data_IF_402481703255
#
_entry.id   IF_402481703255
#
_cell.length_a   1.000
_cell.length_b   1.000
_cell.length_c   1.000
_cell.angle_alpha   90.00
_cell.angle_beta   90.00
_cell.angle_gamma   90.00
#
_symmetry.space_group_name_H-M   'P 1'
#
loop_
_entity.id
_entity.type
_entity.pdbx_description
1 polymer ?
#
# COMPACT_ATOMS: atom_id res chain seq x y z
N UNK A 1 2.89 -25.17 36.67
CA UNK A 1 3.04 -23.65 36.02
C UNK A 1 3.88 -23.12 34.97
N UNK A 2 4.98 -23.63 35.37
CA UNK A 2 6.37 -23.04 35.07
C UNK A 2 6.78 -23.42 33.77
N UNK A 3 6.36 -24.50 32.97
CA UNK A 3 6.60 -25.19 31.40
C UNK A 3 5.59 -24.65 30.46
N UNK A 4 4.29 -24.51 30.84
CA UNK A 4 3.42 -24.10 29.95
C UNK A 4 3.86 -22.80 28.97
N UNK A 5 4.32 -21.65 29.84
CA UNK A 5 5.47 -20.05 28.92
C UNK A 5 6.35 -21.06 27.93
N UNK A 6 7.50 -21.68 28.43
CA UNK A 6 8.46 -21.71 27.61
C UNK A 6 8.18 -22.18 26.20
N UNK A 7 7.20 -23.36 26.32
CA UNK A 7 6.40 -24.00 25.11
C UNK A 7 5.73 -22.76 24.46
N UNK A 8 5.02 -22.06 25.08
CA UNK A 8 4.41 -21.00 24.05
C UNK A 8 5.19 -20.39 23.63
N UNK A 9 6.44 -19.72 24.50
CA UNK A 9 7.45 -18.40 24.08
C UNK A 9 8.45 -19.26 22.42
N UNK A 10 8.20 -20.85 22.79
CA UNK A 10 8.89 -21.44 21.33
C UNK A 10 8.51 -21.61 20.12
N UNK A 11 7.21 -22.02 20.57
CA UNK A 11 6.59 -21.53 19.26
C UNK A 11 5.94 -20.27 18.65
N UNK A 12 5.64 -19.69 19.57
CA UNK A 12 5.77 -18.07 18.93
C UNK A 12 7.30 -17.44 18.33
N UNK A 13 8.34 -17.79 18.91
CA UNK A 13 9.83 -17.71 18.24
C UNK A 13 10.22 -18.35 16.86
N UNK A 14 9.33 -19.88 17.15
CA UNK A 14 9.86 -20.56 15.85
C UNK A 14 8.66 -19.74 14.95
N UNK A 15 7.48 -19.41 14.89
CA UNK A 15 6.58 -18.66 14.05
C UNK A 15 6.78 -17.34 13.74
N UNK A 16 7.56 -16.93 14.46
CA UNK A 16 8.50 -15.22 14.22
C UNK A 16 9.39 -15.59 13.40
N UNK A 17 10.63 -16.62 13.18
CA UNK A 17 11.47 -17.03 12.82
C UNK A 17 11.59 -17.25 11.19
N UNK A 18 10.00 -18.36 11.45
CA UNK A 18 9.21 -18.48 9.60
C UNK A 18 8.76 -17.80 9.13
N UNK A 19 8.36 -16.48 9.66
CA UNK A 19 7.54 -15.50 9.04
C UNK A 19 8.76 -14.66 8.23
N UNK A 20 9.60 -14.48 9.73
CA UNK A 20 10.72 -13.96 9.23
C UNK A 20 11.45 -14.71 7.56
N UNK A 21 11.70 -15.16 7.65
CA UNK A 21 12.59 -16.23 6.80
C UNK A 21 11.22 -15.91 5.59
N UNK A 22 9.93 -16.30 5.27
CA UNK A 22 9.23 -15.73 4.49
C UNK A 22 9.14 -14.15 3.76
N UNK A 23 9.61 -13.60 4.81
CA UNK A 23 10.25 -11.93 4.39
C UNK A 23 11.22 -11.67 3.52
N UNK A 24 12.22 -12.60 3.85
CA UNK A 24 13.79 -12.49 3.21
C UNK A 24 13.57 -13.79 2.25
N UNK A 25 12.73 -14.41 1.90
CA UNK A 25 12.77 -15.43 0.60
C UNK A 25 12.84 -14.37 -0.23
N UNK A 26 13.37 -14.38 -1.44
CA UNK A 26 13.85 -13.98 -2.63
C UNK A 26 12.15 -13.78 -3.29
N UNK A 27 12.70 -12.66 -4.32
CA UNK A 27 11.21 -12.80 -5.10
C UNK A 27 10.98 -13.71 -5.98
N UNK A 28 11.43 -15.20 -6.12
CA UNK A 28 10.71 -16.05 -6.95
C UNK A 28 9.66 -16.92 -5.59
N UNK A 29 10.71 -17.21 -4.14
CA UNK A 29 10.05 -17.68 -3.07
C UNK A 29 8.93 -16.99 -2.77
N UNK A 30 8.21 -15.75 -2.99
CA UNK A 30 7.34 -15.09 -2.44
C UNK A 30 5.97 -15.66 -3.16
N UNK A 31 4.65 -15.74 -1.99
CA UNK A 31 4.08 -16.69 -2.52
C UNK A 31 2.77 -16.29 -3.69
N UNK A 32 2.86 -14.95 -3.81
CA UNK A 32 2.18 -13.92 -4.77
C UNK A 32 3.10 -14.18 -5.97
N UNK A 33 4.45 -14.76 -6.36
CA UNK A 33 5.55 -14.80 -7.43
C UNK A 33 5.45 -16.46 -7.66
N UNK A 34 5.03 -17.25 -6.94
CA UNK A 34 5.21 -19.04 -7.23
C UNK A 34 4.68 -19.09 -8.58
N UNK A 35 5.03 -19.75 -9.63
CA UNK A 35 4.76 -20.26 -10.60
C UNK A 35 4.86 -19.31 -11.79
N UNK A 36 5.35 -17.94 -11.27
CA UNK A 36 5.26 -16.99 -12.40
C UNK A 36 6.69 -16.35 -13.02
N UNK A 37 6.42 -16.76 -14.45
CA UNK A 37 7.96 -16.68 -14.83
C UNK A 37 8.31 -14.99 -14.56
N UNK A 38 9.39 -14.33 -15.04
CA UNK A 38 10.18 -12.90 -15.05
C UNK A 38 9.08 -12.27 -15.19
N UNK A 39 8.74 -12.27 -16.83
CA UNK A 39 8.18 -11.66 -17.63
C UNK A 39 6.53 -10.91 -17.46
N UNK A 40 5.94 -12.22 -16.70
CA UNK A 40 4.80 -11.97 -15.82
C UNK A 40 4.61 -11.10 -14.60
N UNK A 41 5.98 -10.95 -14.17
CA UNK A 41 6.07 -10.48 -12.83
C UNK A 41 6.25 -9.19 -13.36
N UNK A 42 7.02 -8.53 -14.10
CA UNK A 42 7.24 -7.24 -14.55
C UNK A 42 5.93 -6.92 -15.00
N UNK A 43 5.28 -7.31 -16.14
CA UNK A 43 3.93 -6.85 -16.50
C UNK A 43 3.35 -6.26 -15.45
N UNK A 44 3.19 -7.41 -14.16
CA UNK A 44 1.69 -6.90 -13.38
C UNK A 44 2.50 -5.86 -12.47
N UNK A 45 3.51 -5.60 -12.35
CA UNK A 45 4.23 -4.62 -11.19
C UNK A 45 4.07 -3.93 -12.51
N UNK A 46 4.38 -3.32 -13.77
CA UNK A 46 3.83 -2.17 -14.59
C UNK A 46 2.47 -2.00 -14.66
N UNK A 47 1.36 -2.90 -14.18
CA UNK A 47 0.43 -3.10 -14.57
C UNK A 47 -0.10 -2.08 -13.39
N UNK A 48 0.24 -2.60 -12.16
CA UNK A 48 -0.01 -2.13 -10.72
C UNK A 48 0.42 -0.54 -10.56
N UNK A 49 1.75 0.07 -11.61
CA UNK A 49 2.14 0.97 -11.63
C UNK A 49 1.32 2.15 -12.28
N UNK A 50 1.34 2.11 -13.80
CA UNK A 50 -0.51 2.47 -13.97
C UNK A 50 -1.45 3.44 -13.37
N UNK A 51 -2.19 1.73 -12.79
CA UNK A 51 -3.15 2.02 -11.95
C UNK A 51 -3.06 2.84 -10.63
N UNK A 52 -1.65 2.87 -10.26
CA UNK A 52 -1.48 3.78 -9.36
C UNK A 52 -1.15 4.97 -9.42
N UNK A 53 -0.54 5.53 -10.63
CA UNK A 53 -0.81 6.79 -11.52
C UNK A 53 -1.89 7.55 -12.05
N UNK A 54 -2.74 6.46 -12.51
CA UNK A 54 -4.26 7.36 -12.79
C UNK A 54 -4.98 7.41 -11.57
N UNK A 55 -5.16 6.58 -10.24
CA UNK A 55 -5.73 6.95 -9.44
C UNK A 55 -5.06 8.43 -8.60
N UNK A 56 -3.32 8.51 -8.47
CA UNK A 56 -3.08 9.69 -7.97
C UNK A 56 -3.11 10.90 -8.36
N UNK A 57 -3.59 10.53 -10.39
CA UNK A 57 -3.70 11.77 -10.79
C UNK A 57 -5.38 12.02 -10.43
N UNK A 58 -6.19 11.51 -10.88
CA UNK A 58 -7.11 11.62 -10.29
C UNK A 58 -7.91 12.12 -9.08
N UNK A 59 -6.99 11.49 -7.81
CA UNK A 59 -7.15 12.01 -6.83
C UNK A 59 -6.85 13.60 -6.01
N UNK A 60 -5.31 13.85 -7.37
CA UNK A 60 -5.18 15.35 -7.42
C UNK A 60 -6.01 15.92 -7.95
N UNK A 61 -6.77 15.85 -9.43
CA UNK A 61 -7.68 16.74 -9.64
C UNK A 61 -9.07 16.72 -9.16
N UNK A 62 -9.58 15.15 -7.88
CA UNK A 62 -10.18 15.75 -7.09
C UNK A 62 -10.28 16.94 -6.19
N UNK A 63 -8.81 16.84 -5.73
CA UNK A 63 -8.32 17.98 -4.44
C UNK A 63 -8.57 19.17 -5.15
N UNK A 64 -7.64 19.09 -6.01
CA UNK A 64 -7.62 20.48 -7.20
C UNK A 64 -9.16 21.31 -7.46
N UNK A 65 -9.77 20.77 -7.57
CA UNK A 65 -11.29 20.91 -8.07
C UNK A 65 -12.28 21.25 -6.68
N UNK A 66 -11.93 20.44 -5.42
CA UNK A 66 -12.53 20.87 -4.32
C UNK A 66 -11.78 22.52 -4.05
N UNK A 67 -10.18 22.39 -3.99
CA UNK A 67 -10.23 24.01 -3.79
C UNK A 67 -10.70 24.77 -4.13
N UNK A 68 -10.67 24.72 -6.05
CA UNK A 68 -11.04 26.26 -6.90
C UNK A 68 -12.37 25.97 -6.72
N UNK A 69 -13.33 25.37 -6.38
CA UNK A 69 -14.73 25.31 -5.61
C UNK A 69 -14.52 26.42 -4.40
N UNK A 70 -14.19 25.85 -2.83
CA UNK A 70 -13.80 26.38 -1.75
C UNK A 70 -13.10 28.42 -2.13
N UNK A 71 -11.72 28.37 -3.28
CA UNK A 71 -11.84 29.00 -3.64
C UNK A 71 -12.75 30.12 -4.07
N UNK A 72 -13.72 30.05 -4.72
CA UNK A 72 -14.84 30.95 -5.63
C UNK A 72 -15.81 30.95 -4.66
N UNK A 73 -15.88 30.04 -3.58
CA UNK A 73 -17.11 30.68 -2.24
C UNK A 73 -16.26 31.52 -1.26
N UNK A 74 -15.54 31.65 -1.14
CA UNK A 74 -14.68 32.31 -0.46
C UNK A 74 -14.55 33.98 -1.39
N UNK A 75 -14.37 33.74 -2.38
CA UNK A 75 -14.49 35.03 -3.52
C UNK A 75 -15.77 35.71 -3.16
N UNK A 76 -16.76 34.73 -3.33
CA UNK A 76 -18.03 35.41 -3.57
C UNK A 76 -18.86 35.54 -2.22
N UNK A 77 -18.13 35.42 -0.72
CA UNK A 77 -18.55 35.67 0.29
C UNK A 77 -17.93 36.81 0.70
N UNK A 78 -16.74 37.62 -0.12
CA UNK A 78 -15.66 38.62 0.45
C UNK A 78 -16.85 39.95 0.49
N UNK A 79 -17.05 40.57 1.22
CA UNK A 79 -17.74 42.04 1.97
C UNK A 79 -17.15 42.90 0.95
N UNK A 80 -15.90 43.18 0.52
CA UNK A 80 -15.26 44.05 -0.03
C UNK A 80 -15.39 43.89 -1.70
N UNK A 81 -16.31 42.61 -2.10
CA UNK A 81 -16.53 42.79 -3.24
C UNK A 81 -17.57 43.00 -4.26
N UNK A 82 -18.83 43.20 -3.07
CA UNK A 82 -20.13 43.81 -3.15
C UNK A 82 -20.28 45.29 -3.71
#
# INVERSE_FOLDING_TARGET
>A
MTRGNQRDLAREKNLKKQLEQKKKAGAAAKEGNAGLSTDARKIRDAEVMRLKQEKAAAKKAAEDAAKAADAKKLAKIDPLKM
#
